data_IF_524264005079
#
_entry.id   IF_524264005079
#
_cell.length_a   1.000
_cell.length_b   1.000
_cell.length_c   1.000
_cell.angle_alpha   90.00
_cell.angle_beta   90.00
_cell.angle_gamma   90.00
#
_symmetry.space_group_name_H-M   'P 1'
#
loop_
_entity.id
_entity.type
_entity.pdbx_description
1 polymer ?
#
# COMPACT_ATOMS: atom_id res chain seq x y z
N UNK A 1 -1.72 -6.19 6.15
CA UNK A 1 -1.57 -6.05 4.71
C UNK A 1 -2.27 -4.91 4.33
N UNK A 2 -3.45 -4.83 4.85
CA UNK A 2 -4.22 -3.78 4.13
C UNK A 2 -3.81 -2.48 5.12
N UNK A 3 -4.42 -3.05 6.78
CA UNK A 3 -4.28 -1.84 7.32
C UNK A 3 -3.17 -0.84 7.24
N UNK A 4 -1.68 -1.59 7.16
CA UNK A 4 -0.72 -0.99 6.82
C UNK A 4 -0.61 -0.29 5.66
N UNK A 5 -0.94 -0.75 4.25
CA UNK A 5 -1.19 0.05 3.14
C UNK A 5 -2.28 1.40 3.39
N UNK A 6 -3.47 1.18 4.12
CA UNK A 6 -4.30 2.16 4.44
C UNK A 6 -3.47 3.54 5.45
N UNK A 7 -2.92 2.64 6.27
CA UNK A 7 -2.15 3.77 7.04
C UNK A 7 -1.13 4.80 6.13
N UNK A 8 0.10 4.22 5.42
CA UNK A 8 0.54 4.51 4.72
C UNK A 8 -0.04 5.61 3.68
N UNK A 9 -1.12 5.32 3.27
CA UNK A 9 -1.64 5.99 2.13
C UNK A 9 -2.31 7.40 2.71
N UNK A 10 -3.02 7.08 3.83
CA UNK A 10 -3.61 8.21 4.88
C UNK A 10 -2.66 9.16 5.20
N UNK A 11 -1.66 8.71 5.70
CA UNK A 11 -0.28 9.62 5.89
C UNK A 11 0.30 10.02 5.23
N UNK A 12 0.87 9.35 3.83
CA UNK A 12 1.43 10.60 3.12
C UNK A 12 0.63 11.61 2.56
N UNK A 13 -0.71 11.12 2.00
CA UNK A 13 -1.83 12.01 1.92
C UNK A 13 -1.91 13.17 2.61
N UNK A 14 -1.65 13.36 3.94
CA UNK A 14 -1.94 14.34 4.78
C UNK A 14 -0.89 14.82 4.90
N UNK A 15 0.85 14.37 4.66
CA UNK A 15 1.75 14.76 5.68
C UNK A 15 1.92 16.07 4.65
N UNK A 16 1.74 16.33 3.38
CA UNK A 16 2.16 17.75 2.68
C UNK A 16 1.42 18.89 3.15
N UNK A 17 0.24 18.46 3.55
CA UNK A 17 -0.98 19.81 4.28
C UNK A 17 -0.29 19.80 5.70
N UNK A 18 0.21 18.77 6.01
CA UNK A 18 0.19 18.60 7.76
C UNK A 18 1.83 19.61 8.07
N UNK A 19 2.71 19.60 7.41
CA UNK A 19 4.20 19.78 7.43
C UNK A 19 4.51 21.40 6.32
N UNK A 20 3.50 21.66 6.12
CA UNK A 20 3.52 22.83 5.71
C UNK A 20 4.19 24.00 6.11
N UNK A 21 4.27 23.80 7.42
CA UNK A 21 5.14 24.22 7.99
C UNK A 21 7.00 24.60 8.76
N UNK A 22 6.72 23.28 7.87
CA UNK A 22 8.56 23.09 8.08
C UNK A 22 9.03 23.21 6.46
N UNK A 23 8.33 23.30 5.93
CA UNK A 23 9.04 23.39 3.87
C UNK A 23 9.37 24.49 3.62
N UNK A 24 8.57 25.88 4.64
CA UNK A 24 8.85 27.08 4.47
C UNK A 24 10.18 27.49 5.10
N UNK A 25 10.97 26.91 6.06
CA UNK A 25 11.83 27.48 6.48
C UNK A 25 13.41 26.57 6.13
N UNK A 26 13.14 25.55 5.93
CA UNK A 26 14.73 24.91 5.19
C UNK A 26 14.33 23.94 4.12
N UNK A 27 15.45 23.68 3.37
CA UNK A 27 15.46 22.98 2.12
C UNK A 27 15.33 21.21 2.41
N UNK A 28 14.25 20.92 2.54
CA UNK A 28 14.44 19.55 3.34
C UNK A 28 13.84 18.39 1.82
N UNK A 29 14.12 17.51 2.31
CA UNK A 29 13.69 16.28 0.62
C UNK A 29 12.55 16.04 0.70
N UNK A 30 11.73 16.48 0.15
CA UNK A 30 10.05 15.98 0.62
C UNK A 30 10.21 14.05 -0.06
N UNK A 31 10.89 13.55 0.22
CA UNK A 31 10.99 12.51 -0.15
C UNK A 31 11.00 11.76 0.97
N UNK A 32 11.48 12.24 2.76
CA UNK A 32 12.24 12.05 3.98
C UNK A 32 10.71 11.85 4.38
N UNK A 33 10.07 12.39 4.18
CA UNK A 33 8.36 12.46 4.90
C UNK A 33 7.65 11.20 4.47
N UNK A 34 7.41 10.89 3.28
CA UNK A 34 6.45 9.23 2.59
C UNK A 34 7.26 8.51 3.63
N UNK A 35 9.15 8.37 3.53
CA UNK A 35 9.58 7.43 3.98
C UNK A 35 9.45 7.04 5.71
N UNK A 36 9.57 7.85 6.77
CA UNK A 36 9.33 8.16 7.96
C UNK A 36 7.82 7.19 8.22
N UNK A 37 7.05 7.83 7.07
CA UNK A 37 5.85 7.27 7.56
C UNK A 37 6.16 5.75 7.10
N UNK A 38 7.01 5.24 6.47
CA UNK A 38 6.90 3.91 5.92
C UNK A 38 7.62 3.03 6.60
N UNK A 39 8.67 3.68 7.27
CA UNK A 39 9.04 2.94 8.83
C UNK A 39 8.22 2.56 9.88
N UNK A 40 7.35 3.63 10.21
CA UNK A 40 6.36 3.52 11.72
C UNK A 40 5.72 2.57 11.08
N UNK A 41 4.65 2.57 10.25
CA UNK A 41 4.01 1.38 9.95
C UNK A 41 4.30 0.42 9.48
N UNK A 42 5.65 -0.20 9.01
CA UNK A 42 6.01 -1.09 9.13
C UNK A 42 6.49 -2.12 10.54
N UNK A 43 6.93 -1.20 11.23
CA UNK A 43 7.15 -1.05 13.06
C UNK A 43 5.54 -1.72 14.07
N UNK A 44 4.87 -1.39 13.35
CA UNK A 44 3.13 -1.00 13.75
C UNK A 44 2.69 -2.66 12.89
N UNK A 45 3.25 -2.88 11.52
CA UNK A 45 2.97 -4.24 11.20
C UNK A 45 3.35 -5.27 11.50
N UNK A 46 5.07 -5.46 11.73
CA UNK A 46 5.72 -5.83 12.60
C UNK A 46 5.36 -6.34 14.04
N UNK A 47 4.63 -5.97 14.97
CA UNK A 47 3.64 -5.80 16.05
C UNK A 47 2.84 -7.11 15.40
N UNK A 48 1.54 -6.55 15.01
CA UNK A 48 0.67 -7.24 14.58
C UNK A 48 1.36 -8.40 13.76
N UNK A 49 1.88 -8.38 13.20
CA UNK A 49 2.56 -10.25 12.61
C UNK A 49 3.45 -10.74 13.91
N UNK A 50 3.72 -10.44 15.08
CA UNK A 50 4.62 -10.87 15.80
C UNK A 50 3.28 -11.72 16.59
N UNK A 51 2.17 -10.97 16.86
CA UNK A 51 1.05 -10.85 17.92
C UNK A 51 0.21 -12.40 16.73
N UNK A 52 0.13 -12.03 15.38
CA UNK A 52 -0.08 -13.23 15.01
C UNK A 52 0.37 -14.43 14.52
N UNK A 53 1.75 -14.50 14.22
CA UNK A 53 2.99 -15.54 14.50
C UNK A 53 2.06 -16.48 15.77
N UNK A 54 2.48 -15.60 16.87
CA UNK A 54 2.21 -16.58 18.39
C UNK A 54 0.79 -17.09 18.49
N UNK A 55 -0.25 -16.58 17.65
CA UNK A 55 -1.41 -17.47 17.63
C UNK A 55 -1.59 -18.69 16.46
N UNK A 56 -0.91 -18.04 15.95
CA UNK A 56 -0.72 -19.62 14.52
C UNK A 56 0.25 -20.81 15.18
N UNK A 57 0.82 -21.00 16.18
CA UNK A 57 1.42 -21.36 17.08
C UNK A 57 0.81 -21.99 18.10
N UNK A 58 -0.39 -21.32 18.43
CA UNK A 58 -1.38 -21.61 19.69
C UNK A 58 -2.38 -22.50 18.95
N UNK A 59 -2.81 -22.07 17.47
CA UNK A 59 -3.68 -22.86 16.83
C UNK A 59 -2.78 -24.26 16.23
N UNK A 60 -1.63 -24.62 16.44
CA UNK A 60 -0.67 -25.38 15.68
C UNK A 60 -0.91 -25.44 14.35
N UNK A 61 -0.90 -24.54 13.50
CA UNK A 61 -0.52 -23.91 12.08
C UNK A 61 0.51 -24.16 11.70
N UNK A 62 0.84 -25.35 10.69
CA UNK A 62 2.58 -25.42 10.64
C UNK A 62 2.76 -24.59 9.75
N UNK A 63 4.11 -23.77 10.24
CA UNK A 63 4.60 -22.51 9.30
C UNK A 63 5.72 -23.39 8.32
N UNK A 64 4.75 -23.35 6.76
CA UNK A 64 5.68 -23.29 5.76
C UNK A 64 6.76 -23.16 5.43
N UNK A 65 8.07 -23.42 4.41
CA UNK A 65 9.11 -22.79 4.19
C UNK A 65 8.48 -21.53 3.80
N UNK A 66 7.20 -21.12 2.42
CA UNK A 66 6.78 -20.23 2.24
C UNK A 66 6.71 -18.75 2.81
N UNK A 67 6.94 -18.46 4.17
CA UNK A 67 7.31 -18.19 4.91
C UNK A 67 8.60 -16.92 4.47
N UNK A 68 9.49 -17.50 4.04
CA UNK A 68 10.56 -16.68 3.43
C UNK A 68 10.04 -16.01 2.68
N UNK A 69 9.05 -15.79 2.01
CA UNK A 69 8.58 -15.30 0.62
C UNK A 69 7.58 -13.90 1.04
N UNK A 70 7.47 -13.49 2.56
CA UNK A 70 6.90 -12.53 3.13
C UNK A 70 7.57 -11.35 3.12
N UNK A 71 8.73 -11.65 3.25
CA UNK A 71 9.57 -10.02 3.11
C UNK A 71 9.53 -9.52 1.68
N UNK A 72 9.55 -10.35 0.60
CA UNK A 72 9.10 -9.63 -0.54
C UNK A 72 7.19 -8.90 -0.98
N UNK A 73 6.39 -9.72 -0.29
CA UNK A 73 4.92 -9.43 -0.14
C UNK A 73 4.62 -7.70 0.39
N UNK A 74 5.66 -7.88 1.13
CA UNK A 74 5.73 -7.01 2.37
C UNK A 74 6.29 -5.41 1.63
N UNK A 75 7.30 -5.57 0.95
CA UNK A 75 8.19 -4.90 -0.17
C UNK A 75 6.99 -4.50 -1.45
N UNK A 76 6.57 -5.29 -1.53
CA UNK A 76 5.59 -4.68 -2.80
C UNK A 76 4.59 -4.10 -2.37
N UNK A 77 3.98 -4.40 -1.30
CA UNK A 77 2.77 -3.69 -0.82
C UNK A 77 3.55 -2.43 -0.22
N UNK A 78 4.48 -2.50 0.28
CA UNK A 78 5.39 -0.99 0.20
C UNK A 78 5.38 -0.03 -0.99
N UNK A 79 5.78 -0.56 -2.13
CA UNK A 79 5.96 0.14 -3.05
C UNK A 79 4.10 0.25 -3.79
N UNK A 80 3.76 -0.37 -3.67
CA UNK A 80 1.88 0.33 -3.65
C UNK A 80 1.31 1.40 -3.36
N UNK A 81 1.83 1.21 -1.79
CA UNK A 81 1.42 2.08 -0.97
C UNK A 81 1.97 4.09 -1.10
N UNK A 82 3.06 3.72 -1.29
CA UNK A 82 4.19 4.53 -1.66
C UNK A 82 3.55 5.66 -2.62
N UNK A 83 3.67 4.77 -4.24
CA UNK A 83 2.82 4.66 -4.96
C UNK A 83 1.43 5.51 -4.91
N UNK A 84 0.74 5.28 -4.97
CA UNK A 84 -0.55 5.81 -4.43
C UNK A 84 -0.59 6.48 -2.87
N UNK A 85 -0.02 6.85 -2.12
CA UNK A 85 0.51 7.68 -1.09
C UNK A 85 0.87 9.07 -1.82
N UNK A 86 2.06 8.98 -2.49
CA UNK A 86 2.25 10.34 -3.50
C UNK A 86 1.89 10.98 -4.42
N UNK A 87 0.85 9.93 -5.04
CA UNK A 87 -0.88 10.75 -5.46
C UNK A 87 -1.84 11.20 -4.78
N UNK A 88 -1.99 10.60 -3.75
CA UNK A 88 -3.05 11.43 -3.24
C UNK A 88 -2.43 12.93 -2.27
N UNK A 89 -0.94 12.26 -1.98
CA UNK A 89 -0.17 14.10 -1.69
C UNK A 89 -0.23 15.17 -2.22
N UNK A 90 -0.03 14.87 -3.97
CA UNK A 90 -0.12 15.37 -4.71
C UNK A 90 -1.39 16.18 -4.97
N UNK A 91 -2.27 15.48 -4.94
CA UNK A 91 -3.54 16.02 -5.14
C UNK A 91 -4.28 17.01 -3.99
N UNK A 92 -3.83 16.41 -3.19
CA UNK A 92 -4.24 16.80 -1.81
C UNK A 92 -3.89 17.86 -1.22
N UNK A 93 -2.72 18.64 -2.20
CA UNK A 93 -1.98 19.52 -2.38
C UNK A 93 -2.71 20.63 -2.79
N UNK A 94 -3.15 20.43 -4.29
CA UNK A 94 -3.69 20.60 -5.27
C UNK A 94 -5.36 20.78 -4.53
N UNK A 95 -5.81 20.52 -4.06
CA UNK A 95 -7.30 20.24 -3.40
C UNK A 95 -7.19 19.91 -1.71
N UNK A 96 -7.51 21.14 -1.15
CA UNK A 96 -7.15 20.14 0.60
C UNK A 96 -8.35 19.43 1.10
N UNK A 97 -9.84 19.25 0.22
CA UNK A 97 -10.74 18.54 0.47
C UNK A 97 -10.62 16.70 0.12
N UNK A 98 -9.61 16.33 -0.57
CA UNK A 98 -9.41 15.27 -1.32
C UNK A 98 -8.60 14.33 0.07
N UNK A 99 -7.50 15.16 0.87
CA UNK A 99 -7.26 14.76 2.15
C UNK A 99 -8.05 14.22 3.22
N UNK A 100 -9.19 15.06 3.02
CA UNK A 100 -10.60 14.89 3.88
C UNK A 100 -11.45 13.28 3.28
N UNK A 101 -11.82 12.98 2.22
CA UNK A 101 -12.06 12.03 1.14
C UNK A 101 -11.45 11.17 1.41
N UNK A 102 -10.43 11.06 1.04
CA UNK A 102 -9.54 9.90 1.18
C UNK A 102 -9.45 8.35 1.98
N UNK A 103 -9.99 8.53 3.30
CA UNK A 103 -9.85 7.62 4.32
C UNK A 103 -11.37 7.26 3.57
N UNK A 104 -12.29 7.31 3.16
CA UNK A 104 -13.42 6.94 2.24
C UNK A 104 -13.16 5.86 0.99
N UNK A 105 -12.38 6.80 0.24
CA UNK A 105 -11.90 5.63 -0.89
C UNK A 105 -11.05 4.64 -0.84
N UNK A 106 -10.40 4.67 0.58
CA UNK A 106 -9.58 3.14 1.22
C UNK A 106 -10.37 2.72 1.71
N UNK A 107 -11.59 3.07 2.46
CA UNK A 107 -12.24 2.34 2.87
C UNK A 107 -13.67 1.65 1.94
N UNK A 108 -13.56 1.98 0.79
CA UNK A 108 -14.06 0.87 -0.24
C UNK A 108 -13.40 0.37 -1.11
N UNK A 109 -12.07 1.19 -1.36
CA UNK A 109 -10.90 -0.25 -1.78
C UNK A 109 -10.63 -1.26 -0.68
N UNK A 110 -10.91 -1.26 0.49
CA UNK A 110 -10.78 -2.60 1.36
C UNK A 110 -12.03 -3.68 0.74
N UNK A 111 -13.30 -3.24 0.50
CA UNK A 111 -14.62 -4.17 -0.17
C UNK A 111 -14.09 -4.25 -1.62
N UNK A 112 -13.44 -3.57 -2.36
CA UNK A 112 -13.19 -4.04 -3.83
C UNK A 112 -11.57 -5.01 -3.57
N UNK A 113 -11.50 -4.89 -2.56
CA UNK A 113 -10.01 -6.20 -2.89
C UNK A 113 -10.54 -7.22 -1.93
N UNK A 114 -10.42 -8.43 -2.14
CA UNK A 114 -10.76 -9.68 -1.45
C UNK A 114 -9.70 -9.90 -0.35
N UNK A 115 -9.62 -8.81 0.91
CA UNK A 115 -9.20 -9.12 2.43
C UNK A 115 -10.60 -10.13 3.27
N UNK A 116 -11.42 -9.15 3.05
CA UNK A 116 -12.50 -10.15 3.77
C UNK A 116 -12.89 -11.39 3.14
N UNK A 117 -13.24 -11.78 2.13
CA UNK A 117 -13.58 -12.86 1.17
C UNK A 117 -12.45 -13.54 -0.06
N UNK A 118 -12.88 -14.59 0.08
CA UNK A 118 -11.63 -15.80 -0.85
C UNK A 118 -12.16 -15.06 -2.42
N UNK A 119 -11.34 -15.44 -2.72
CA UNK A 119 -11.00 -14.83 -4.61
C UNK A 119 -12.19 -16.10 -5.35
N UNK A 120 -12.78 -17.20 -4.77
CA UNK A 120 -13.58 -18.49 -5.39
C UNK A 120 -14.44 -18.00 -4.79
N UNK A 121 -15.17 -17.22 -4.57
CA UNK A 121 -16.72 -16.95 -4.30
C UNK A 121 -16.52 -15.66 -5.74
N UNK A 122 -15.79 -15.37 -6.40
CA UNK A 122 -15.45 -14.53 -7.08
C UNK A 122 -16.53 -14.96 -8.40
N UNK A 123 -17.22 -14.46 -9.39
CA UNK A 123 -17.48 -14.57 -10.83
C UNK A 123 -16.44 -14.71 -12.19
N UNK A 124 -16.00 -15.46 -12.36
CA UNK A 124 -14.64 -15.92 -13.73
C UNK A 124 -14.87 -14.34 -14.17
N UNK A 125 -16.22 -14.16 -15.03
CA UNK A 125 -16.10 -13.17 -15.69
C UNK A 125 -15.85 -11.64 -14.86
N UNK A 126 -15.50 -11.81 -13.58
CA UNK A 126 -15.16 -9.82 -12.94
C UNK A 126 -13.42 -10.22 -12.42
N UNK A 127 -13.40 -11.36 -12.40
CA UNK A 127 -11.67 -11.60 -12.31
C UNK A 127 -10.34 -10.97 -12.49
N UNK A 128 -10.91 -10.41 -14.15
CA UNK A 128 -9.80 -9.62 -14.53
C UNK A 128 -9.73 -7.95 -14.10
N UNK A 129 -11.03 -7.61 -13.26
CA UNK A 129 -11.42 -5.83 -12.95
C UNK A 129 -10.92 -6.29 -11.60
N UNK A 130 -10.64 -7.45 -10.50
CA UNK A 130 -9.78 -7.45 -9.17
C UNK A 130 -8.51 -7.53 -9.82
N UNK A 131 -8.05 -8.34 -10.85
CA UNK A 131 -6.63 -8.24 -10.50
C UNK A 131 -6.05 -7.03 -11.67
N UNK A 132 -6.88 -5.71 -11.64
CA UNK A 132 -6.17 -4.34 -11.95
C UNK A 132 -6.08 -3.95 -10.62
N UNK A 133 -6.30 -4.25 -9.57
CA UNK A 133 -6.18 -3.78 -8.69
C UNK A 133 -4.88 -4.18 -7.62
N UNK A 134 -3.63 -3.14 -7.93
CA UNK A 134 -2.33 -3.82 -7.48
C UNK A 134 -2.63 -4.43 -5.75
N UNK A 135 -3.49 -4.34 -4.96
CA UNK A 135 -3.17 -4.87 -3.44
C UNK A 135 -3.38 -6.16 -3.31
N UNK A 136 -4.29 -6.70 -4.67
CA UNK A 136 -4.45 -8.21 -4.86
C UNK A 136 -3.59 -9.02 -4.76
N UNK A 137 -2.61 -8.80 -5.28
CA UNK A 137 -1.48 -9.89 -5.99
C UNK A 137 -0.48 -9.65 -4.69
N UNK A 138 -0.17 -8.73 -3.73
CA UNK A 138 0.14 -8.44 -2.99
C UNK A 138 -0.43 -9.07 -0.99
N UNK A 139 -1.84 -9.41 -1.37
CA UNK A 139 -2.84 -9.73 0.09
C UNK A 139 -2.67 -11.26 -0.61
N UNK A 140 -2.87 -11.79 -2.39
CA UNK A 140 -3.36 -13.12 -2.47
C UNK A 140 -1.44 -14.00 -1.65
N UNK A 141 -0.41 -13.35 -2.23
CA UNK A 141 0.54 -13.53 -2.06
C UNK A 141 0.75 -13.78 -0.72
N UNK A 142 0.70 -13.17 0.12
CA UNK A 142 0.50 -12.92 1.57
C UNK A 142 -0.31 -14.48 2.11
N UNK A 143 -1.15 -14.59 1.77
CA UNK A 143 -2.10 -15.52 1.65
C UNK A 143 -1.92 -16.80 1.48
N UNK A 144 -0.83 -17.41 0.08
CA UNK A 144 -0.51 -18.20 -0.24
C UNK A 144 0.65 -18.37 0.88
N UNK A 145 1.79 -17.49 0.81
CA UNK A 145 2.80 -17.28 1.91
C UNK A 145 2.16 -18.21 3.27
N UNK A 146 1.22 -17.82 3.84
CA UNK A 146 0.78 -18.48 5.28
C UNK A 146 -0.02 -19.63 4.84
N UNK A 147 -0.41 -19.96 4.36
CA UNK A 147 -1.72 -20.73 4.08
C UNK A 147 -1.58 -22.22 3.46
N UNK A 148 -0.68 -21.70 2.20
CA UNK A 148 -0.04 -22.55 1.25
C UNK A 148 -1.16 -22.77 -0.01
N UNK A 149 -1.80 -21.75 -0.24
CA UNK A 149 -3.06 -21.94 -0.95
C UNK A 149 -2.28 -21.42 -2.31
N UNK A 150 -3.27 -22.50 -3.46
CA UNK A 150 -2.25 -22.24 -4.80
C UNK A 150 -2.26 -20.91 -5.55
N UNK A 151 -0.94 -20.47 -6.03
CA UNK A 151 -0.87 -19.55 -6.36
C UNK A 151 -0.62 -19.27 -8.24
N UNK A 152 -1.59 -18.56 -8.93
CA UNK A 152 -1.67 -18.45 -9.89
C UNK A 152 -0.21 -17.51 -10.31
N UNK A 153 1.24 -18.18 -10.60
CA UNK A 153 2.51 -17.15 -10.57
C UNK A 153 2.62 -16.58 -12.33
N UNK A 154 1.67 -16.70 -13.38
CA UNK A 154 1.56 -15.68 -14.24
C UNK A 154 1.01 -14.78 -14.03
N UNK A 155 -0.36 -14.46 -12.77
CA UNK A 155 -1.11 -13.56 -12.61
C UNK A 155 0.16 -12.53 -11.20
N UNK A 156 0.74 -13.04 -10.48
CA UNK A 156 1.84 -12.64 -9.97
C UNK A 156 2.55 -11.52 -10.61
N UNK A 157 3.40 -12.23 -11.85
CA UNK A 157 4.36 -11.50 -12.49
C UNK A 157 3.25 -10.32 -12.77
N UNK A 158 1.87 -10.46 -13.30
CA UNK A 158 1.39 -9.16 -14.12
C UNK A 158 1.08 -8.23 -12.69
N UNK A 159 0.54 -8.60 -11.64
CA UNK A 159 0.34 -7.74 -10.36
C UNK A 159 1.95 -6.79 -9.64
N UNK A 160 3.22 -7.60 -10.02
CA UNK A 160 4.61 -6.88 -9.91
C UNK A 160 4.75 -5.89 -10.99
N UNK A 161 4.78 -6.17 -11.84
CA UNK A 161 4.09 -4.90 -13.19
C UNK A 161 3.64 -3.75 -12.77
N UNK A 162 2.38 -4.00 -12.43
CA UNK A 162 1.41 -3.04 -12.00
C UNK A 162 1.28 -2.32 -10.80
N UNK A 163 2.66 -2.99 -10.00
CA UNK A 163 3.25 -2.51 -8.80
C UNK A 163 3.99 -1.54 -8.87
N UNK A 164 5.33 -1.84 -9.82
CA UNK A 164 5.94 -0.90 -10.29
C UNK A 164 5.27 0.41 -11.59
N UNK A 165 4.50 -0.12 -11.92
CA UNK A 165 3.86 0.87 -12.46
C UNK A 165 3.32 2.02 -12.36
N UNK A 166 2.60 1.69 -10.96
CA UNK A 166 2.07 2.78 -9.69
C UNK A 166 2.62 3.42 -9.03
N UNK A 167 4.16 2.92 -8.60
CA UNK A 167 5.07 3.41 -8.17
C UNK A 167 5.82 4.82 -9.11
N UNK A 168 6.06 4.40 -10.45
CA UNK A 168 6.82 4.85 -11.11
C UNK A 168 5.74 6.17 -11.33
N UNK A 169 4.64 5.71 -11.61
CA UNK A 169 3.43 6.95 -12.05
C UNK A 169 3.77 7.62 -11.14
N UNK A 170 3.63 7.67 -9.50
CA UNK A 170 3.76 8.06 -8.28
C UNK A 170 4.48 9.27 -8.31
N UNK A 171 5.52 8.72 -8.55
CA UNK A 171 7.52 9.41 -8.42
C UNK A 171 6.97 10.16 -9.20
N UNK A 172 6.76 10.01 -10.56
CA UNK A 172 6.69 11.15 -12.12
C UNK A 172 5.80 12.17 -11.55
N UNK A 173 4.57 12.00 -11.28
CA UNK A 173 3.48 12.53 -10.94
C UNK A 173 4.05 13.78 -9.80
N UNK A 174 4.67 13.00 -8.83
CA UNK A 174 5.25 14.06 -7.50
C UNK A 174 6.44 14.65 -8.06
N UNK A 175 6.83 14.43 -8.87
CA UNK A 175 8.62 15.37 -9.29
C UNK A 175 8.00 16.19 -10.14
N UNK A 176 6.85 16.06 -11.14
CA UNK A 176 6.61 17.09 -11.74
C UNK A 176 5.80 18.30 -11.37
N UNK A 177 4.88 17.90 -9.98
CA UNK A 177 4.33 18.84 -9.46
C UNK A 177 5.11 19.61 -8.39
N UNK A 178 6.44 18.89 -8.15
CA UNK A 178 7.33 19.86 -7.28
C UNK A 178 7.28 20.60 -7.28
N UNK A 179 7.66 20.81 -8.89
CA UNK A 179 8.53 21.91 -9.50
C UNK A 179 7.20 23.58 -9.31
N UNK A 180 5.75 23.36 -9.54
CA UNK A 180 5.20 24.26 -9.20
C UNK A 180 4.29 24.34 -7.53
N UNK A 181 5.04 23.29 -6.82
CA UNK A 181 4.53 23.95 -4.90
C UNK A 181 5.34 24.95 -4.89
N UNK A 182 6.02 25.75 -5.29
CA UNK A 182 6.89 26.75 -4.76
C UNK A 182 5.91 28.26 -5.21
N UNK A 183 4.99 28.17 -6.46
CA UNK A 183 4.31 29.09 -6.21
C UNK A 183 2.58 28.65 -5.83
N UNK A 184 2.45 27.99 -5.43
CA UNK A 184 1.28 27.57 -4.95
C UNK A 184 1.13 27.47 -3.52
N UNK A 185 2.34 27.99 -2.52
CA UNK A 185 1.90 27.76 -1.20
C UNK A 185 2.18 29.27 -0.77
#
# INVERSE_FOLDING_TARGET
MWTYFSEIVNSAGGSLLNNTNLITKIYFPRLIIPLSVVLRALLDFAVAFGVFMIMMLFYRVKPTLLLLTLPFFIVLATIIAVGIGLWAATISVKYRDVAKILPYFIQVGFFLTPVAYLMEIIPQKYLWIYYLNPMVGAIEGFRWALLGTPVLWAKLIIQIFISFAVLISGLFYFRRFERKFADVI
#
